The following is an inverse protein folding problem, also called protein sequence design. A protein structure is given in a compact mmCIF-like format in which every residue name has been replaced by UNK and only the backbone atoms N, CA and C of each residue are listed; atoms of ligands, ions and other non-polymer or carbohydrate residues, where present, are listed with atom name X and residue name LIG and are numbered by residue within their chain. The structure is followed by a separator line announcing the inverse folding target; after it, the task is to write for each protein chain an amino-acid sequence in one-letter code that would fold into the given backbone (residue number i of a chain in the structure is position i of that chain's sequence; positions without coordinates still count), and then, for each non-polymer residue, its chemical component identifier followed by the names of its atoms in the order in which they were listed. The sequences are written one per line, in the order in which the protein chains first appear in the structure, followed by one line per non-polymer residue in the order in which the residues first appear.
data_IF_878810468443
#
_entry.id   IF_878810468443
#
_cell.length_a   1.000
_cell.length_b   1.000
_cell.length_c   1.000
_cell.angle_alpha   90.00
_cell.angle_beta   90.00
_cell.angle_gamma   90.00
#
_symmetry.space_group_name_H-M   'P 1'
#
loop_
_entity.id
_entity.type
_entity.pdbx_description
1 polymer ?
#
# COMPACT_ATOMS: atom_id res chain seq x y z
N UNK A 1 37.01 56.47 42.76
CA UNK A 1 37.43 55.63 42.05
C UNK A 1 36.96 54.02 42.44
N UNK A 2 35.24 53.47 41.14
CA UNK A 2 34.70 52.73 41.98
C UNK A 2 33.46 52.21 40.72
N UNK A 3 34.44 51.58 39.85
CA UNK A 3 34.02 51.01 38.77
C UNK A 3 32.17 50.23 39.26
N UNK A 4 31.04 50.43 38.21
CA UNK A 4 29.58 49.28 38.75
C UNK A 4 30.15 47.99 37.22
N UNK A 5 29.49 46.85 38.03
CA UNK A 5 29.77 45.90 37.50
C UNK A 5 28.33 45.47 37.79
N UNK A 6 27.63 45.21 36.70
CA UNK A 6 25.91 44.77 36.70
C UNK A 6 26.15 43.83 35.89
N UNK A 7 26.11 42.61 36.89
CA UNK A 7 26.12 41.01 35.96
C UNK A 7 24.30 40.94 35.67
N UNK A 8 24.84 40.49 33.94
CA UNK A 8 24.36 40.18 33.00
C UNK A 8 23.14 39.20 32.74
N UNK A 9 21.54 39.61 33.15
CA UNK A 9 20.93 38.49 32.94
C UNK A 9 19.68 38.78 31.64
N UNK A 10 20.53 38.14 31.11
CA UNK A 10 20.06 38.15 29.77
C UNK A 10 20.17 36.58 28.83
N UNK A 11 20.13 35.61 30.18
CA UNK A 11 20.43 34.18 29.15
C UNK A 11 18.92 33.58 29.06
N UNK A 12 17.78 33.46 30.32
CA UNK A 12 16.44 32.53 30.16
C UNK A 12 15.56 33.10 28.93
N UNK A 13 15.43 34.25 28.97
CA UNK A 13 14.38 34.38 27.96
C UNK A 13 14.91 33.83 26.28
N UNK A 14 15.80 33.73 26.05
CA UNK A 14 16.01 33.51 24.43
C UNK A 14 16.52 32.07 24.56
N UNK A 15 16.79 30.81 25.17
CA UNK A 15 17.00 29.66 25.65
C UNK A 15 15.58 29.02 25.33
N UNK A 16 14.61 29.59 26.47
CA UNK A 16 13.38 29.27 26.54
C UNK A 16 12.49 28.96 25.04
N UNK A 17 12.63 30.35 24.20
CA UNK A 17 12.11 30.99 22.63
C UNK A 17 12.44 29.57 21.82
N UNK A 18 13.66 29.29 21.37
CA UNK A 18 14.36 28.01 21.46
C UNK A 18 14.17 26.71 21.56
N UNK A 19 13.88 26.80 22.77
CA UNK A 19 13.63 25.40 23.36
C UNK A 19 12.32 25.07 22.93
N UNK A 20 11.20 26.10 23.00
CA UNK A 20 9.58 26.36 22.20
C UNK A 20 9.48 25.90 20.94
N UNK A 21 10.44 26.49 20.16
CA UNK A 21 10.69 26.34 18.74
C UNK A 21 11.05 24.99 18.11
N UNK A 22 11.86 24.49 18.90
CA UNK A 22 12.64 23.11 18.96
C UNK A 22 10.80 22.36 19.54
N UNK A 23 10.67 22.13 20.19
CA UNK A 23 9.61 21.35 20.67
C UNK A 23 8.23 21.77 19.32
N UNK A 24 7.68 23.05 19.10
CA UNK A 24 7.26 22.59 17.94
C UNK A 24 7.53 22.22 16.34
N UNK A 25 8.90 22.36 16.45
CA UNK A 25 9.52 21.60 15.25
C UNK A 25 8.97 20.25 15.43
N UNK A 26 9.59 19.59 16.30
CA UNK A 26 9.43 17.99 16.45
C UNK A 26 8.41 17.93 16.59
N UNK A 27 6.76 18.08 17.26
CA UNK A 27 5.78 18.15 16.92
C UNK A 27 5.09 17.94 15.44
N UNK A 28 5.12 19.15 14.93
CA UNK A 28 5.70 19.39 12.99
C UNK A 28 5.59 17.88 12.22
N UNK A 29 7.11 17.61 12.81
CA UNK A 29 7.40 16.47 11.93
C UNK A 29 7.05 15.08 12.67
N UNK A 30 6.88 14.89 13.64
CA UNK A 30 5.98 14.13 14.44
C UNK A 30 4.48 13.70 13.64
N UNK A 31 3.85 14.75 13.42
CA UNK A 31 2.40 15.37 12.78
C UNK A 31 2.50 14.88 11.43
N UNK A 32 4.02 15.20 10.45
CA UNK A 32 3.70 14.58 9.18
C UNK A 32 4.30 13.07 9.17
N UNK A 33 4.79 12.57 9.74
CA UNK A 33 5.27 11.56 10.04
C UNK A 33 3.50 10.58 9.93
N UNK A 34 3.01 11.08 10.36
CA UNK A 34 1.83 10.32 11.05
C UNK A 34 0.95 10.58 10.13
N UNK A 35 1.11 11.49 9.27
CA UNK A 35 0.34 12.11 8.10
C UNK A 35 0.23 10.72 6.32
N UNK A 36 1.93 11.12 6.93
CA UNK A 36 2.32 10.55 5.30
C UNK A 36 2.27 9.05 5.86
N UNK A 37 2.73 8.38 7.52
CA UNK A 37 1.75 6.71 6.93
C UNK A 37 0.36 6.98 6.76
N UNK A 38 -0.23 7.29 7.36
CA UNK A 38 -1.87 7.31 7.26
C UNK A 38 -2.40 7.01 5.42
N UNK A 39 -1.51 8.11 4.88
CA UNK A 39 -1.77 8.24 3.71
C UNK A 39 -1.21 7.16 3.05
N UNK A 40 0.05 6.91 3.23
CA UNK A 40 0.75 5.28 2.56
C UNK A 40 0.13 3.96 2.82
N UNK A 41 -0.79 3.87 4.29
CA UNK A 41 -1.13 2.79 4.37
C UNK A 41 -2.76 2.47 3.71
N UNK A 42 -3.40 4.04 3.42
CA UNK A 42 -4.41 3.78 2.68
C UNK A 42 -4.30 4.14 1.31
N UNK A 43 -3.24 4.17 0.57
CA UNK A 43 -2.92 4.18 -0.89
C UNK A 43 -2.78 2.93 -1.14
N UNK A 44 -2.48 1.37 -0.16
CA UNK A 44 -2.42 -0.09 -0.24
C UNK A 44 -3.69 -0.55 -0.47
N UNK A 45 -4.80 0.59 0.40
CA UNK A 45 -6.22 -0.32 -0.36
C UNK A 45 -6.59 -0.16 -1.63
N UNK A 46 -7.16 -1.23 -2.09
CA UNK A 46 -7.86 -1.14 -3.71
C UNK A 46 -9.08 -0.82 -3.14
N UNK A 47 -9.41 0.21 -4.72
CA UNK A 47 -10.69 1.02 -4.99
C UNK A 47 -11.58 0.18 -5.00
N UNK A 48 -12.69 -0.03 -3.75
CA UNK A 48 -13.57 -1.34 -4.17
C UNK A 48 -15.15 -0.46 -4.40
N UNK A 49 -15.40 0.98 -4.27
CA UNK A 49 -16.23 1.63 -5.00
C UNK A 49 -16.06 2.90 -5.87
N UNK A 50 -17.68 2.74 -6.35
CA UNK A 50 -17.32 3.86 -7.48
C UNK A 50 -16.97 3.01 -8.73
N UNK A 51 -16.99 4.55 -9.98
CA UNK A 51 -16.42 4.24 -11.13
C UNK A 51 -15.64 3.71 -11.37
N UNK A 52 -14.82 2.64 -12.21
CA UNK A 52 -13.83 2.21 -12.80
C UNK A 52 -13.58 1.57 -14.33
N UNK A 53 -12.74 2.47 -14.91
CA UNK A 53 -12.98 1.73 -16.36
C UNK A 53 -12.19 1.01 -16.17
N UNK A 54 -12.81 -0.50 -17.27
CA UNK A 54 -12.10 -1.35 -17.23
C UNK A 54 -12.16 -1.22 -18.80
N UNK A 55 -10.63 -1.46 -19.38
CA UNK A 55 -10.72 -1.76 -20.79
C UNK A 55 -11.12 -3.42 -20.98
N UNK A 56 -11.89 -3.28 -22.73
CA UNK A 56 -12.71 -4.33 -23.11
C UNK A 56 -13.91 -4.49 -22.94
N UNK A 57 -14.73 -4.15 -21.67
CA UNK A 57 -16.03 -4.15 -21.84
C UNK A 57 -17.20 -3.56 -22.52
N UNK A 58 -17.82 -4.63 -23.70
CA UNK A 58 -18.94 -4.24 -24.57
C UNK A 58 -20.01 -3.59 -24.29
N UNK A 59 -20.35 -3.80 -22.49
CA UNK A 59 -21.37 -2.87 -21.67
C UNK A 59 -20.91 -2.66 -20.50
N UNK A 60 -21.47 -1.97 -19.80
CA UNK A 60 -21.43 -1.55 -18.24
C UNK A 60 -21.47 -2.84 -17.67
N UNK A 61 -20.80 -2.81 -16.44
CA UNK A 61 -20.89 -4.23 -15.79
C UNK A 61 -20.82 -3.95 -13.98
N UNK A 62 -22.21 -4.19 -13.26
CA UNK A 62 -22.49 -3.66 -11.79
C UNK A 62 -21.93 -4.81 -11.00
N UNK A 63 -20.85 -4.36 -10.22
CA UNK A 63 -20.51 -5.42 -8.93
C UNK A 63 -20.77 -4.49 -7.42
N UNK A 64 -21.08 -5.60 -6.78
CA UNK A 64 -21.68 -5.66 -5.76
C UNK A 64 -21.46 -6.69 -4.61
N UNK A 65 -20.98 -6.02 -3.32
CA UNK A 65 -20.77 -6.70 -2.30
C UNK A 65 -21.38 -6.61 -1.02
N UNK A 66 -22.02 -7.45 -0.41
CA UNK A 66 -22.46 -7.70 0.71
C UNK A 66 -21.77 -7.46 1.61
N UNK A 67 -22.38 -7.67 3.00
CA UNK A 67 -21.53 -7.53 4.44
C UNK A 67 -20.42 -8.75 4.82
N UNK A 68 -20.58 -9.75 4.01
CA UNK A 68 -19.68 -10.65 4.13
C UNK A 68 -18.47 -10.62 3.10
N UNK A 69 -18.55 -9.41 2.09
CA UNK A 69 -17.89 -9.10 1.23
C UNK A 69 -17.45 -10.47 -0.32
N UNK A 70 -19.16 -10.86 0.01
CA UNK A 70 -19.48 -12.17 -1.04
C UNK A 70 -19.94 -10.81 -2.55
N UNK A 71 -18.86 -11.29 -3.69
CA UNK A 71 -19.24 -10.42 -4.56
C UNK A 71 -20.36 -10.99 -5.29
N UNK A 72 -21.34 -10.41 -6.27
CA UNK A 72 -22.12 -10.12 -7.04
C UNK A 72 -21.76 -9.32 -8.54
N UNK A 73 -21.34 -10.12 -9.76
CA UNK A 73 -21.24 -9.31 -10.70
C UNK A 73 -22.63 -9.59 -11.74
N UNK A 74 -23.21 -8.44 -12.06
CA UNK A 74 -24.45 -8.35 -12.94
C UNK A 74 -23.95 -7.68 -14.50
N UNK A 75 -23.91 -8.31 -15.40
CA UNK A 75 -23.63 -8.23 -16.74
C UNK A 75 -24.37 -8.50 -18.26
N UNK A 76 -24.63 -7.62 -19.26
CA UNK A 76 -25.18 -7.97 -20.46
C UNK A 76 -24.57 -9.28 -20.77
N UNK A 77 -23.35 -9.46 -20.52
CA UNK A 77 -22.60 -10.61 -21.28
C UNK A 77 -21.71 -11.49 -20.73
N UNK A 78 -21.90 -12.84 -21.03
CA UNK A 78 -21.06 -13.97 -20.23
C UNK A 78 -19.61 -13.38 -20.26
N UNK A 79 -18.92 -12.75 -21.20
CA UNK A 79 -17.24 -12.19 -21.91
C UNK A 79 -17.45 -11.27 -21.01
N UNK A 80 -18.34 -10.05 -20.45
CA UNK A 80 -17.95 -8.60 -19.29
C UNK A 80 -17.80 -9.51 -18.17
N UNK A 81 -19.51 -10.51 -17.68
CA UNK A 81 -18.92 -10.95 -16.62
C UNK A 81 -17.70 -11.82 -16.18
N UNK A 82 -16.85 -12.50 -17.46
CA UNK A 82 -15.69 -12.85 -17.08
C UNK A 82 -14.88 -12.22 -16.90
N UNK A 83 -14.31 -10.78 -17.11
CA UNK A 83 -13.68 -9.65 -17.28
C UNK A 83 -13.60 -9.37 -16.09
N UNK A 84 -15.19 -8.43 -15.72
CA UNK A 84 -14.93 -8.26 -14.28
C UNK A 84 -14.70 -9.19 -13.09
N UNK A 85 -15.07 -10.57 -13.21
CA UNK A 85 -14.90 -11.84 -12.66
C UNK A 85 -13.30 -11.27 -12.04
N UNK A 86 -12.38 -11.62 -13.41
CA UNK A 86 -11.11 -11.60 -13.26
C UNK A 86 -10.48 -10.37 -12.74
N UNK A 87 -10.97 -8.98 -12.81
CA UNK A 87 -10.70 -7.88 -12.18
C UNK A 87 -10.74 -7.67 -10.46
N UNK A 88 -12.01 -8.69 -10.06
CA UNK A 88 -12.63 -8.59 -8.88
C UNK A 88 -11.55 -9.65 -7.92
N UNK A 89 -11.12 -10.73 -9.01
CA UNK A 89 -9.71 -11.33 -8.54
C UNK A 89 -8.69 -10.43 -8.20
N UNK A 90 -8.41 -9.70 -8.91
CA UNK A 90 -6.95 -8.90 -9.12
C UNK A 90 -6.82 -7.60 -8.22
N UNK A 91 -8.48 -7.59 -7.48
CA UNK A 91 -8.04 -6.70 -6.44
C UNK A 91 -8.35 -7.59 -5.22
N UNK A 92 -8.72 -8.71 -4.70
CA UNK A 92 -8.73 -9.33 -3.63
C UNK A 92 -7.86 -10.38 -3.59
N UNK A 93 -7.35 -10.85 -4.64
CA UNK A 93 -6.63 -12.49 -4.71
C UNK A 93 -5.40 -12.40 -5.30
N UNK A 94 -4.91 -11.17 -5.45
CA UNK A 94 -4.05 -10.84 -6.60
C UNK A 94 -2.47 -11.54 -6.35
N UNK A 95 -2.34 -11.31 -5.12
CA UNK A 95 -0.92 -12.54 -4.26
C UNK A 95 -0.90 -13.68 -4.60
N UNK A 96 -2.11 -13.90 -4.31
CA UNK A 96 -2.32 -16.03 -4.82
C UNK A 96 -2.46 -15.98 -5.52
N UNK A 97 -2.97 -15.58 -6.39
CA UNK A 97 -3.06 -16.37 -7.92
C UNK A 97 -1.78 -15.84 -8.68
N UNK A 98 -0.67 -14.83 -8.18
CA UNK A 98 0.62 -14.56 -8.93
C UNK A 98 1.51 -15.51 -7.73
N UNK A 99 1.25 -16.41 -6.77
CA UNK A 99 1.84 -17.20 -6.51
C UNK A 99 1.60 -18.45 -6.84
N UNK A 100 0.09 -18.69 -7.17
CA UNK A 100 -0.06 -20.16 -7.73
C UNK A 100 0.42 -20.02 -9.91
N UNK A 101 0.69 -18.88 -9.56
CA UNK A 101 1.38 -19.18 -10.99
C UNK A 101 2.31 -19.11 -11.44
N UNK A 102 3.60 -18.74 -10.30
CA UNK A 102 5.02 -18.46 -9.94
C UNK A 102 5.21 -19.56 -9.59
N UNK A 103 4.72 -20.61 -8.65
CA UNK A 103 5.20 -22.07 -7.72
C UNK A 103 5.50 -22.90 -8.85
N UNK A 104 4.52 -23.62 -9.92
CA UNK A 104 4.64 -24.31 -10.62
C UNK A 104 5.80 -24.35 -11.89
N UNK A 105 5.76 -22.61 -12.04
CA UNK A 105 6.46 -22.37 -12.90
C UNK A 105 7.92 -21.97 -12.54
N UNK A 106 8.24 -22.25 -11.49
CA UNK A 106 9.37 -22.58 -10.59
C UNK A 106 10.29 -20.90 -10.47
N UNK A 107 9.29 -19.86 -10.62
CA UNK A 107 9.58 -18.33 -10.03
C UNK A 107 9.26 -17.98 -9.04
N UNK A 108 9.34 -18.64 -7.77
CA UNK A 108 8.89 -18.17 -6.52
C UNK A 108 10.04 -17.52 -6.11
N UNK A 109 11.46 -17.66 -5.91
CA UNK A 109 12.86 -17.10 -6.01
C UNK A 109 13.03 -15.32 -6.71
N UNK A 110 11.90 -15.39 -7.64
CA UNK A 110 12.11 -13.84 -7.95
C UNK A 110 11.72 -13.31 -6.70
N UNK A 111 10.59 -13.58 -5.56
CA UNK A 111 9.95 -12.52 -4.75
C UNK A 111 10.31 -13.47 -3.46
N UNK A 112 10.65 -14.53 -3.05
CA UNK A 112 11.42 -14.95 -1.91
C UNK A 112 12.91 -15.05 -2.02
N UNK A 113 13.78 -14.93 -3.03
CA UNK A 113 14.84 -14.59 -3.06
C UNK A 113 15.19 -16.10 -2.48
N UNK A 114 16.18 -16.23 -2.44
CA UNK A 114 17.43 -17.46 -1.88
C UNK A 114 16.72 -19.02 -1.67
N UNK A 115 15.90 -18.73 -0.48
CA UNK A 115 15.10 -19.37 0.36
C UNK A 115 13.54 -20.20 -0.50
N UNK A 116 13.53 -19.81 -1.92
CA UNK A 116 12.99 -20.77 -2.81
C UNK A 116 13.37 -21.14 -4.21
N UNK A 117 14.64 -20.89 -3.93
CA UNK A 117 15.20 -21.70 -5.18
C UNK A 117 15.10 -23.36 -5.35
N UNK A 118 15.23 -24.18 -4.45
CA UNK A 118 15.36 -25.30 -4.62
C UNK A 118 13.53 -25.72 -5.05
N UNK A 119 12.71 -25.08 -4.41
CA UNK A 119 11.52 -25.41 -5.09
C UNK A 119 11.61 -24.94 -6.38
N UNK A 120 11.70 -23.86 -6.84
CA UNK A 120 12.17 -23.66 -8.12
C UNK A 120 12.55 -24.69 -9.17
N UNK A 121 13.87 -24.71 -8.69
CA UNK A 121 14.21 -26.18 -9.40
C UNK A 121 13.74 -27.18 -9.77
N UNK A 122 13.55 -27.68 -8.77
CA UNK A 122 12.54 -29.33 -8.38
C UNK A 122 10.90 -28.48 -9.65
N UNK A 123 10.29 -27.75 -9.46
CA UNK A 123 9.30 -27.40 -10.14
C UNK A 123 9.58 -26.79 -11.61
N UNK A 124 10.65 -26.55 -11.95
CA UNK A 124 10.59 -25.84 -13.56
C UNK A 124 11.39 -27.29 -14.50
N UNK A 125 11.36 -28.45 -13.61
CA UNK A 125 11.80 -29.98 -14.69
C UNK A 125 10.16 -29.87 -15.25
N UNK A 126 8.92 -29.84 -14.38
CA UNK A 126 7.91 -30.39 -14.98
C UNK A 126 7.29 -29.74 -16.53
N UNK A 127 8.37 -28.17 -16.53
CA UNK A 127 7.33 -26.94 -17.39
C UNK A 127 6.60 -26.45 -17.79
N UNK A 128 5.65 -26.40 -16.72
CA UNK A 128 4.38 -25.73 -16.16
C UNK A 128 3.95 -24.30 -16.45
N UNK A 129 4.90 -24.20 -16.84
CA UNK A 129 4.88 -22.35 -17.58
C UNK A 129 3.60 -21.81 -18.21
N UNK A 130 2.81 -21.58 -18.47
CA UNK A 130 1.53 -20.84 -19.20
C UNK A 130 1.75 -20.09 -20.01
#
# INVERSE_FOLDING_TARGET
MTGRHTVTELKDSTMRKWLGRLLLAIVVLIVAAVLAAYLLMRGSLPQLDGNSALRGLAAPVSVQRDRRGVVTIDAASQVDAMRALGYVHAQERYFEMDLMRRAPAGELSELFGPAALDPDKRNRVHRLRA
#
